data_IF_989399068065
#
_entry.id   IF_989399068065
#
_cell.length_a   1.000
_cell.length_b   1.000
_cell.length_c   1.000
_cell.angle_alpha   90.00
_cell.angle_beta   90.00
_cell.angle_gamma   90.00
#
_symmetry.space_group_name_H-M   'P 1'
#
loop_
_entity.id
_entity.type
_entity.pdbx_description
1 polymer ?
#
# COMPACT_ATOMS: atom_id res chain seq x y z
N UNK A 1 -24.80 -8.21 -12.00
CA UNK A 1 -25.29 -6.37 -11.91
C UNK A 1 -26.84 -6.55 -10.70
N UNK A 2 -27.64 -7.47 -11.31
CA UNK A 2 -29.02 -7.78 -10.69
C UNK A 2 -28.76 -7.32 -8.93
N UNK A 3 -28.06 -8.35 -8.96
CA UNK A 3 -27.95 -8.62 -7.30
C UNK A 3 -26.96 -7.38 -6.26
N UNK A 4 -26.51 -6.85 -6.95
CA UNK A 4 -26.55 -5.41 -7.04
C UNK A 4 -26.86 -4.17 -6.38
N UNK A 5 -28.05 -4.30 -7.23
CA UNK A 5 -28.88 -3.36 -7.57
C UNK A 5 -29.66 -3.65 -6.60
N UNK A 6 -29.89 -4.76 -6.03
CA UNK A 6 -31.01 -5.42 -5.40
C UNK A 6 -30.22 -4.40 -3.79
N UNK A 7 -29.62 -4.74 -3.48
CA UNK A 7 -28.91 -4.66 -2.25
C UNK A 7 -28.47 -3.05 -2.14
N UNK A 8 -28.46 -2.31 -3.23
CA UNK A 8 -27.93 -1.07 -3.14
C UNK A 8 -29.36 -0.34 -2.98
N UNK A 9 -30.85 -1.10 -3.36
CA UNK A 9 -31.94 -0.70 -2.95
C UNK A 9 -32.48 -1.04 -1.48
N UNK A 10 -31.51 -1.65 -1.08
CA UNK A 10 -32.20 -1.85 0.52
C UNK A 10 -31.13 -1.22 1.21
N UNK A 11 -30.45 -0.63 1.34
CA UNK A 11 -29.45 0.14 1.50
C UNK A 11 -29.73 1.92 1.74
N UNK A 12 -30.49 1.85 0.75
CA UNK A 12 -30.73 3.34 0.73
C UNK A 12 -32.38 3.87 0.68
N UNK A 13 -32.75 5.17 1.62
CA UNK A 13 -33.96 5.32 0.99
C UNK A 13 -34.26 6.11 0.27
N UNK A 14 -34.57 5.17 -1.03
CA UNK A 14 -34.79 6.12 -2.43
C UNK A 14 -36.08 7.53 -2.33
N UNK A 15 -37.26 7.48 -1.44
CA UNK A 15 -37.96 8.34 -1.46
C UNK A 15 -37.25 9.46 -0.58
N UNK A 16 -36.85 9.30 0.39
CA UNK A 16 -36.06 10.44 1.01
C UNK A 16 -35.10 11.56 0.59
N UNK A 17 -34.43 10.59 -0.54
CA UNK A 17 -33.28 11.16 -1.28
C UNK A 17 -33.81 11.73 -2.72
N UNK A 18 -35.25 11.16 -3.05
CA UNK A 18 -35.67 11.59 -4.40
C UNK A 18 -36.53 12.91 -4.05
N UNK A 19 -37.24 13.64 -2.51
CA UNK A 19 -36.99 14.38 -1.95
C UNK A 19 -36.70 15.55 -1.79
N UNK A 20 -35.33 15.75 -1.99
CA UNK A 20 -34.27 16.48 -1.65
C UNK A 20 -33.68 16.74 -2.70
N UNK A 21 -33.11 18.40 -2.90
CA UNK A 21 -32.79 18.52 -4.28
C UNK A 21 -31.29 17.61 -4.32
N UNK A 22 -31.82 16.84 -5.61
CA UNK A 22 -30.10 16.05 -5.70
C UNK A 22 -28.76 16.63 -5.92
N UNK A 23 -28.34 16.07 -5.20
CA UNK A 23 -26.35 16.68 -5.76
C UNK A 23 -25.55 15.82 -5.48
N UNK A 24 -24.39 15.83 -6.77
CA UNK A 24 -23.34 14.50 -6.80
C UNK A 24 -23.20 14.41 -5.49
N UNK A 25 -22.65 15.37 -4.87
CA UNK A 25 -21.82 14.84 -3.13
C UNK A 25 -22.89 14.32 -2.41
N UNK A 26 -24.41 14.51 -2.19
CA UNK A 26 -25.40 13.55 -1.16
C UNK A 26 -25.07 12.28 -1.70
N UNK A 27 -25.46 11.95 -3.07
CA UNK A 27 -25.73 10.76 -4.02
C UNK A 27 -24.00 9.84 -3.16
N UNK A 28 -22.75 10.57 -3.83
CA UNK A 28 -21.47 10.23 -3.21
C UNK A 28 -21.09 9.67 -1.95
N UNK A 29 -21.92 10.44 -0.73
CA UNK A 29 -21.72 10.41 0.68
C UNK A 29 -22.66 8.60 0.90
N UNK A 30 -24.12 8.82 0.25
CA UNK A 30 -24.48 7.58 0.02
C UNK A 30 -24.13 6.29 -0.67
N UNK A 31 -23.54 6.00 -1.47
CA UNK A 31 -22.85 5.16 -1.80
C UNK A 31 -21.23 5.13 -1.45
N UNK A 32 -20.76 5.93 -0.40
CA UNK A 32 -19.76 5.44 0.15
C UNK A 32 -19.82 4.96 0.95
N UNK A 33 -18.81 3.65 1.56
CA UNK A 33 -19.11 2.81 2.52
C UNK A 33 -18.55 3.58 3.53
N UNK A 34 -18.74 3.29 4.79
CA UNK A 34 -18.01 4.30 6.01
C UNK A 34 -16.57 4.12 6.17
N UNK A 35 -16.13 5.30 5.77
CA UNK A 35 -14.63 5.50 5.60
C UNK A 35 -14.10 5.31 6.39
N UNK A 36 -13.29 4.01 6.61
CA UNK A 36 -12.50 3.14 7.61
C UNK A 36 -10.98 4.53 7.56
N UNK A 37 -11.10 5.06 8.72
CA UNK A 37 -10.18 5.91 8.99
C UNK A 37 -8.95 5.22 8.67
N UNK A 38 -7.62 4.97 7.72
CA UNK A 38 -6.79 4.52 7.47
C UNK A 38 -5.56 4.75 8.32
N UNK A 39 -5.10 4.53 9.82
CA UNK A 39 -4.38 4.74 10.42
C UNK A 39 -3.03 5.13 10.05
N UNK A 40 -2.36 4.67 8.90
CA UNK A 40 -1.24 5.03 8.44
C UNK A 40 -1.37 5.66 6.88
N UNK A 41 -2.33 6.52 6.89
CA UNK A 41 -2.79 7.13 6.11
C UNK A 41 -2.02 8.54 5.66
N UNK A 42 -1.76 9.36 6.74
CA UNK A 42 -1.04 10.67 7.08
C UNK A 42 0.68 10.14 6.75
N UNK A 43 0.96 8.78 7.34
CA UNK A 43 2.49 8.64 7.23
C UNK A 43 2.40 8.43 5.54
N UNK A 44 2.00 7.64 4.33
CA UNK A 44 1.68 7.17 3.41
C UNK A 44 2.01 8.64 2.89
N UNK A 45 0.98 9.66 3.17
CA UNK A 45 1.44 10.87 2.25
C UNK A 45 1.84 11.78 2.78
N UNK A 46 3.12 12.02 3.60
CA UNK A 46 3.99 12.92 4.75
C UNK A 46 4.41 13.52 3.46
N UNK A 47 4.09 14.93 4.33
CA UNK A 47 5.15 15.90 2.99
C UNK A 47 6.49 15.93 2.96
N UNK A 48 7.57 15.03 2.95
CA UNK A 48 8.59 15.15 2.96
C UNK A 48 8.19 13.61 1.64
N UNK A 49 7.57 12.82 1.59
CA UNK A 49 7.69 12.06 1.03
C UNK A 49 7.43 12.39 -0.43
N UNK A 50 8.10 11.96 -1.71
CA UNK A 50 8.21 12.01 -3.20
C UNK A 50 6.71 11.56 -3.79
N UNK A 51 5.94 12.31 -4.50
CA UNK A 51 4.28 11.81 -4.70
C UNK A 51 4.74 10.77 -5.04
N UNK A 52 5.23 10.51 -6.42
CA UNK A 52 5.76 9.12 -7.02
C UNK A 52 5.85 7.72 -6.02
N UNK A 53 6.63 7.90 -4.71
CA UNK A 53 6.52 6.90 -3.92
C UNK A 53 5.89 6.85 -3.15
N UNK A 54 5.05 7.58 -3.00
CA UNK A 54 3.55 7.27 -1.74
C UNK A 54 2.63 6.89 -2.44
N UNK A 55 2.48 7.07 -3.71
CA UNK A 55 1.54 6.03 -4.50
C UNK A 55 1.93 4.90 -4.47
N UNK A 56 3.03 3.92 -4.55
CA UNK A 56 3.33 3.11 -4.51
C UNK A 56 3.36 2.52 -3.30
N UNK A 57 3.64 3.08 -2.19
CA UNK A 57 3.39 2.64 -0.82
C UNK A 57 2.34 2.48 -0.61
N UNK A 58 1.34 3.56 -0.99
CA UNK A 58 -0.39 3.39 -1.01
C UNK A 58 -1.01 2.43 -1.40
N UNK A 59 -0.52 1.21 -2.89
CA UNK A 59 -0.47 0.62 -3.11
C UNK A 59 -0.12 -0.63 -2.47
N UNK A 60 1.25 -0.76 -2.63
CA UNK A 60 1.75 -1.95 -1.55
C UNK A 60 1.11 -1.70 -0.17
N UNK A 61 0.56 -0.76 0.55
CA UNK A 61 -0.09 -0.65 1.84
C UNK A 61 -1.61 -1.62 1.89
N UNK A 62 -2.39 -1.15 0.40
CA UNK A 62 -3.33 -2.16 0.22
C UNK A 62 -3.58 -3.47 -0.72
N UNK A 63 -2.36 -4.14 -0.87
CA UNK A 63 -1.75 -4.81 -1.01
C UNK A 63 -2.11 -5.28 -2.82
N UNK A 64 -2.26 -4.16 -3.15
CA UNK A 64 -2.82 -3.58 -4.87
C UNK A 64 -1.83 -3.53 -5.79
N UNK A 65 -0.40 -4.02 -5.80
CA UNK A 65 0.74 -3.98 -6.56
C UNK A 65 0.35 -5.33 -7.76
N UNK A 66 0.93 -5.44 -8.51
CA UNK A 66 1.11 -6.67 -9.86
C UNK A 66 2.17 -7.03 -9.19
N UNK A 67 2.28 -7.75 -8.15
CA UNK A 67 2.98 -8.88 -7.36
C UNK A 67 2.45 -10.29 -8.52
N UNK A 68 3.61 -10.99 -8.40
CA UNK A 68 2.96 -12.52 -9.50
C UNK A 68 1.65 -13.11 -8.57
N UNK A 69 1.54 -13.02 -7.46
CA UNK A 69 1.12 -13.80 -6.58
C UNK A 69 -0.65 -13.09 -7.08
N UNK A 70 -0.70 -11.92 -7.38
CA UNK A 70 -1.99 -10.90 -7.78
C UNK A 70 -1.95 -11.31 -9.44
N UNK A 71 -1.15 -12.05 -9.88
CA UNK A 71 -1.32 -11.65 -11.45
C UNK A 71 -1.86 -13.28 -11.44
N UNK A 72 -1.61 -14.42 -11.04
CA UNK A 72 -1.96 -15.69 -10.55
C UNK A 72 -3.53 -15.89 -10.17
N UNK A 73 -3.88 -14.44 -9.33
CA UNK A 73 -5.33 -14.76 -8.81
C UNK A 73 -5.90 -14.08 -9.98
N UNK A 74 -5.76 -13.34 -11.03
CA UNK A 74 -5.78 -13.15 -12.04
C UNK A 74 -6.15 -13.62 -13.64
N UNK A 75 -5.65 -15.26 -12.97
CA UNK A 75 -5.30 -16.45 -14.27
C UNK A 75 -4.52 -16.16 -14.91
N UNK A 76 -3.49 -15.40 -14.75
CA UNK A 76 -1.91 -15.10 -15.45
C UNK A 76 -1.30 -15.95 -15.63
N UNK A 77 -0.71 -17.00 -16.25
CA UNK A 77 0.64 -18.23 -16.16
C UNK A 77 1.70 -17.55 -15.96
N UNK A 78 2.27 -17.32 -14.73
CA UNK A 78 3.38 -16.46 -14.40
C UNK A 78 4.42 -17.38 -13.32
N UNK A 79 5.47 -17.12 -13.81
CA UNK A 79 6.93 -18.15 -12.62
C UNK A 79 6.50 -18.22 -11.13
N UNK A 80 5.74 -17.56 -10.93
CA UNK A 80 5.28 -17.42 -9.29
C UNK A 80 6.04 -16.77 -8.44
N UNK A 81 7.71 -17.26 -8.57
CA UNK A 81 8.38 -16.97 -7.75
C UNK A 81 9.36 -15.25 -8.15
N UNK A 82 9.35 -14.88 -6.70
CA UNK A 82 9.86 -13.49 -6.63
C UNK A 82 11.56 -13.39 -7.36
N UNK A 83 11.26 -12.57 -8.37
CA UNK A 83 12.55 -12.34 -9.20
C UNK A 83 13.49 -11.95 -9.16
N UNK A 84 13.37 -11.18 -7.40
CA UNK A 84 14.93 -10.82 -7.00
C UNK A 84 15.67 -11.83 -6.40
N UNK A 85 14.69 -12.77 -5.41
CA UNK A 85 15.86 -13.47 -4.58
C UNK A 85 15.64 -15.38 -5.17
N UNK A 86 14.43 -15.11 -6.79
CA UNK A 86 14.47 -16.44 -6.94
C UNK A 86 14.16 -17.78 -5.89
N UNK A 87 13.77 -17.17 -4.80
CA UNK A 87 13.61 -18.33 -3.43
C UNK A 87 11.88 -18.56 -3.20
N UNK A 88 11.17 -17.97 -3.40
CA UNK A 88 10.21 -18.25 -2.66
C UNK A 88 8.80 -17.24 -3.51
N UNK A 89 7.54 -17.56 -3.00
CA UNK A 89 6.43 -16.90 -3.75
C UNK A 89 6.10 -15.61 -3.61
N UNK A 90 6.34 -14.67 -4.78
CA UNK A 90 6.43 -13.29 -4.96
C UNK A 90 4.84 -12.55 -4.68
N UNK A 91 4.88 -12.24 -3.02
CA UNK A 91 3.87 -11.56 -2.18
C UNK A 91 4.35 -10.03 -2.16
N UNK A 92 3.77 -9.18 -1.78
CA UNK A 92 3.82 -8.15 -1.22
C UNK A 92 4.55 -8.09 -0.11
N UNK A 93 4.41 -9.13 0.86
CA UNK A 93 5.11 -9.42 2.22
C UNK A 93 5.95 -9.61 1.74
N UNK A 94 6.60 -10.47 1.11
CA UNK A 94 7.66 -11.27 0.66
C UNK A 94 8.62 -10.36 -0.27
N UNK A 95 8.21 -9.53 -1.01
CA UNK A 95 8.67 -8.72 -1.89
C UNK A 95 9.49 -7.76 -0.67
N UNK A 96 9.04 -7.16 -0.02
CA UNK A 96 9.45 -6.03 1.05
C UNK A 96 10.16 -6.36 2.58
N UNK A 97 9.75 -7.44 3.13
CA UNK A 97 10.08 -7.87 4.05
C UNK A 97 10.66 -9.13 4.11
N UNK A 98 11.11 -10.05 2.97
CA UNK A 98 10.83 -11.63 3.58
C UNK A 98 12.15 -11.51 2.50
N UNK A 99 12.33 -10.85 1.43
CA UNK A 99 12.92 -11.24 -0.03
C UNK A 99 14.76 -10.95 0.95
N UNK A 100 15.49 -11.53 1.03
CA UNK A 100 16.82 -11.48 1.24
C UNK A 100 17.76 -10.13 0.78
N UNK A 101 17.22 -9.57 -0.67
CA UNK A 101 17.56 -8.77 -1.27
C UNK A 101 16.93 -7.36 -0.21
N UNK A 102 15.33 -7.36 -0.24
CA UNK A 102 14.83 -6.11 0.74
C UNK A 102 15.04 -6.06 2.16
N UNK A 103 15.75 -7.42 2.39
CA UNK A 103 15.80 -7.44 3.89
C UNK A 103 17.14 -6.49 4.29
N UNK A 104 18.22 -7.18 3.38
CA UNK A 104 19.46 -6.39 3.39
C UNK A 104 19.12 -4.88 3.30
N UNK A 105 18.53 -4.60 2.10
CA UNK A 105 18.34 -2.81 1.76
C UNK A 105 17.82 -2.10 3.23
N UNK A 106 16.67 -3.07 3.54
CA UNK A 106 16.52 -2.56 4.70
C UNK A 106 17.22 -1.78 6.00
N UNK A 107 18.07 -2.98 6.23
CA UNK A 107 19.17 -2.88 7.48
C UNK A 107 20.45 -2.11 6.83
N UNK A 108 20.63 -1.83 5.64
CA UNK A 108 21.57 -0.92 5.34
C UNK A 108 20.87 0.61 5.57
N UNK A 109 19.17 0.77 5.41
CA UNK A 109 19.44 2.06 5.47
C UNK A 109 18.75 2.12 6.99
N UNK A 110 18.58 1.36 7.64
CA UNK A 110 18.14 1.38 9.51
C UNK A 110 19.65 1.67 10.05
N UNK A 111 20.70 1.26 9.54
CA UNK A 111 21.75 1.49 10.12
C UNK A 111 22.44 2.90 9.62
N UNK A 112 22.02 3.31 8.78
CA UNK A 112 22.21 4.62 8.01
C UNK A 112 21.39 6.00 8.83
N UNK A 113 20.17 5.11 9.40
CA UNK A 113 19.32 5.94 10.07
C UNK A 113 19.33 5.86 11.90
N UNK A 114 20.20 4.97 12.12
CA UNK A 114 20.54 4.61 13.35
C UNK A 114 18.92 4.20 14.09
N UNK A 115 18.39 3.65 13.41
CA UNK A 115 16.95 3.36 13.67
C UNK A 115 17.11 1.39 14.03
N UNK A 116 16.77 1.43 15.16
CA UNK A 116 16.46 -0.08 15.93
C UNK A 116 15.00 -0.50 16.09
N UNK A 117 14.34 -0.30 14.92
CA UNK A 117 13.30 -1.12 14.78
C UNK A 117 12.83 -2.57 14.40
N UNK A 118 12.29 -3.40 15.03
CA UNK A 118 11.84 -4.62 14.67
C UNK A 118 10.41 -4.75 13.92
N UNK A 119 10.43 -5.42 12.65
CA UNK A 119 8.90 -4.64 11.85
C UNK A 119 8.89 -6.03 10.93
N UNK A 120 7.84 -6.53 11.27
CA UNK A 120 7.89 -7.82 9.96
C UNK A 120 6.94 -7.53 8.68
N UNK A 121 6.52 -6.28 8.48
CA UNK A 121 5.56 -5.26 7.78
C UNK A 121 5.59 -3.69 7.91
N UNK A 122 5.15 -3.66 6.53
CA UNK A 122 4.76 -2.19 6.29
C UNK A 122 4.06 -1.72 6.89
N UNK A 123 3.03 -2.37 7.10
CA UNK A 123 1.81 -1.94 7.99
C UNK A 123 2.17 -1.56 9.88
N UNK A 124 2.82 -2.45 10.28
CA UNK A 124 3.56 -2.76 11.44
C UNK A 124 4.63 -1.22 11.58
N UNK A 125 5.77 -0.88 10.31
CA UNK A 125 6.56 0.11 10.17
C UNK A 125 5.59 1.42 10.66
N UNK A 126 4.91 1.49 9.33
CA UNK A 126 4.30 3.10 9.34
C UNK A 126 3.59 2.97 10.94
N UNK A 127 2.66 1.90 11.16
CA UNK A 127 2.23 2.40 12.30
C UNK A 127 3.16 2.42 13.68
N UNK A 128 4.58 2.04 13.70
CA UNK A 128 5.62 2.33 15.22
C UNK A 128 6.26 3.85 14.67
N UNK A 129 6.11 4.11 13.83
CA UNK A 129 6.73 5.18 13.06
C UNK A 129 5.82 6.55 13.65
N UNK A 130 4.13 6.32 13.23
CA UNK A 130 2.82 7.37 13.80
C UNK A 130 3.20 7.29 15.52
N UNK A 131 3.02 5.78 16.10
CA UNK A 131 3.07 6.23 17.70
C UNK A 131 4.21 6.73 18.09
N UNK A 132 5.71 6.62 17.47
CA UNK A 132 6.79 6.91 18.38
C UNK A 132 6.70 8.31 18.88
N UNK A 133 7.86 8.50 19.96
CA UNK A 133 7.74 10.31 20.65
C UNK A 133 8.78 10.99 20.22
N UNK A 134 9.04 10.40 18.51
CA UNK A 134 9.72 11.49 17.40
C UNK A 134 9.11 12.74 17.25
N UNK A 135 10.29 13.40 16.86
CA UNK A 135 9.12 15.13 16.46
C UNK A 135 8.87 14.64 15.11
N UNK A 136 8.07 15.32 14.71
CA UNK A 136 7.23 15.49 13.35
C UNK A 136 8.08 15.58 12.53
N UNK A 137 9.36 16.26 12.19
CA UNK A 137 10.18 15.98 11.51
C UNK A 137 10.46 14.63 10.96
N UNK A 138 11.45 14.51 12.33
CA UNK A 138 12.46 13.21 12.30
C UNK A 138 10.93 12.01 11.53
N UNK A 139 9.66 11.68 12.35
CA UNK A 139 8.93 10.78 11.57
C UNK A 139 8.86 10.83 10.36
N UNK A 140 8.47 12.05 9.45
CA UNK A 140 8.34 12.57 8.12
C UNK A 140 9.73 11.84 7.38
N UNK A 141 10.90 12.13 7.97
CA UNK A 141 11.79 11.66 7.52
C UNK A 141 12.29 10.23 7.59
N UNK A 142 12.06 9.51 8.35
CA UNK A 142 12.05 7.83 8.43
C UNK A 142 10.53 7.33 7.92
N UNK A 143 9.60 7.80 7.86
CA UNK A 143 8.52 7.91 6.69
C UNK A 143 8.93 7.90 5.10
N UNK A 144 9.95 9.00 4.69
CA UNK A 144 10.08 9.33 3.58
C UNK A 144 11.29 8.20 2.84
N UNK A 145 12.31 7.94 4.14
CA UNK A 145 13.23 7.02 4.01
C UNK A 145 12.83 5.51 3.02
N UNK A 146 11.47 5.27 4.06
CA UNK A 146 10.84 3.64 4.02
C UNK A 146 9.90 4.02 2.67
N UNK A 147 9.34 4.64 2.48
CA UNK A 147 8.65 5.17 1.27
C UNK A 147 9.07 5.12 -0.17
N UNK A 148 10.68 5.32 0.29
CA UNK A 148 11.42 5.38 -0.92
C UNK A 148 12.12 4.13 -0.89
N UNK A 149 11.96 3.36 -0.09
CA UNK A 149 12.91 1.70 -0.13
C UNK A 149 12.13 1.32 -1.16
N UNK A 150 10.61 1.22 -0.66
CA UNK A 150 9.57 0.70 -1.14
C UNK A 150 9.20 0.77 -2.85
N UNK A 151 9.33 2.40 -2.77
CA UNK A 151 9.36 2.65 -4.58
C UNK A 151 10.43 1.84 -5.10
N UNK A 152 11.63 2.35 -4.63
CA UNK A 152 13.28 1.80 -5.32
C UNK A 152 12.84 0.06 -5.53
N UNK A 153 12.93 -0.43 -4.89
CA UNK A 153 12.41 -2.16 -4.71
C UNK A 153 11.65 -2.24 -5.59
N UNK A 154 10.44 -1.77 -5.30
CA UNK A 154 9.38 -1.79 -6.54
C UNK A 154 10.25 -1.65 -8.10
N UNK A 155 10.97 -1.11 -8.21
CA UNK A 155 11.48 -0.25 -9.50
C UNK A 155 11.79 -1.20 -10.24
N UNK A 156 13.07 -1.70 -9.15
CA UNK A 156 14.43 -2.41 -9.60
C UNK A 156 13.40 -4.26 -9.90
N UNK A 157 12.21 -4.70 -8.91
CA UNK A 157 11.85 -5.80 -9.54
C UNK A 157 11.11 -5.94 -11.00
N UNK A 158 10.57 -4.73 -11.19
CA UNK A 158 9.78 -4.24 -12.76
C UNK A 158 10.73 -4.08 -13.20
N UNK A 159 12.03 -3.42 -13.22
CA UNK A 159 13.45 -3.60 -14.26
C UNK A 159 14.14 -5.14 -14.89
N UNK A 160 13.87 -5.29 -13.29
CA UNK A 160 13.91 -7.41 -13.79
C UNK A 160 13.04 -7.80 -14.53
N UNK A 161 11.95 -7.77 -14.12
CA UNK A 161 10.44 -8.53 -14.93
C UNK A 161 10.62 -8.13 -16.75
N UNK A 162 10.93 -7.03 -16.70
CA UNK A 162 11.06 -6.37 -18.11
C UNK A 162 12.24 -6.64 -18.85
N UNK A 163 13.34 -6.72 -17.97
CA UNK A 163 14.70 -7.13 -19.08
C UNK A 163 14.53 -8.51 -19.24
N UNK A 164 13.92 -9.72 -18.13
CA UNK A 164 13.62 -11.04 -18.62
C UNK A 164 13.35 -11.34 -19.50
N UNK A 165 12.03 -10.20 -20.49
CA UNK A 165 11.14 -10.71 -20.90
C UNK A 165 11.71 -10.61 -22.28
#
# INVERSE_FOLDING_TARGET
MVALKDQIRDMVDFDAFQKQKYSVAAGYKLFSPPVTRLYWSKEAWSRLNIPKHSVIAWLAMLNRLKTQDRLMQFGLHVQGTCCLCELQLETCQHLFFECSVAEKCLQDLKNWLNWHAQTSSLQQLLKWIGKSKLSKFKKGVLTAAVVGLVYNIWRTRNEVVWQKA
#
